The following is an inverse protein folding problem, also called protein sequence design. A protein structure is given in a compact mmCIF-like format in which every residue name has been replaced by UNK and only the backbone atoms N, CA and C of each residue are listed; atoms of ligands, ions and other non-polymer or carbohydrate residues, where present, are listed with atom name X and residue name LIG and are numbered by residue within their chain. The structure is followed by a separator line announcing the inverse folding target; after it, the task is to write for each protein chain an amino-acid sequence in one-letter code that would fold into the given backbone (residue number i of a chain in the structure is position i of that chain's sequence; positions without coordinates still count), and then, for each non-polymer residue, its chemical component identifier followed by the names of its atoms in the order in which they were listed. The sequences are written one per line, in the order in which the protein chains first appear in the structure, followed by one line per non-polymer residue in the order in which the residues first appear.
data_IF_778239255264
#
_entry.id   IF_778239255264
#
_cell.length_a   1.000
_cell.length_b   1.000
_cell.length_c   1.000
_cell.angle_alpha   90.00
_cell.angle_beta   90.00
_cell.angle_gamma   90.00
#
_symmetry.space_group_name_H-M   'P 1'
#
loop_
_entity.id
_entity.type
_entity.pdbx_description
1 polymer ?
#
# COMPACT_ATOMS: atom_id res chain seq x y z
N UNK A 1 13.66 3.76 11.07
CA UNK A 1 13.22 3.68 10.08
C UNK A 1 12.61 2.26 9.82
N UNK A 2 11.43 2.16 8.75
CA UNK A 2 10.53 1.79 8.66
C UNK A 2 10.96 0.45 7.85
N UNK A 3 10.67 -1.23 8.80
CA UNK A 3 10.79 -2.50 8.12
C UNK A 3 10.76 -2.62 7.05
N UNK A 4 11.10 -3.27 5.66
CA UNK A 4 10.29 -3.50 4.51
C UNK A 4 10.27 -5.06 4.63
N UNK A 5 8.33 -5.39 4.63
CA UNK A 5 8.37 -6.87 4.29
C UNK A 5 7.93 -7.43 3.16
N UNK A 6 7.93 -6.22 2.32
CA UNK A 6 7.67 -6.75 0.50
C UNK A 6 7.24 -5.59 -0.14
N UNK A 7 7.44 -6.15 -1.60
CA UNK A 7 7.86 -5.04 -2.50
C UNK A 7 5.71 -5.06 -3.40
N UNK A 8 5.35 -3.63 -3.74
CA UNK A 8 4.35 -3.81 -4.70
C UNK A 8 4.53 -3.07 -6.10
N UNK A 9 3.46 -3.44 -7.08
CA UNK A 9 3.35 -2.32 -8.19
C UNK A 9 1.81 -1.77 -7.75
N UNK A 10 1.98 -0.70 -7.54
CA UNK A 10 1.20 0.20 -7.14
C UNK A 10 1.02 1.53 -7.87
N UNK A 11 -0.83 2.22 -7.65
CA UNK A 11 -0.96 3.18 -8.33
C UNK A 11 -1.84 3.53 -7.45
N UNK A 12 -1.68 5.33 -7.58
CA UNK A 12 -2.71 6.11 -6.18
C UNK A 12 -4.32 6.14 -7.41
N UNK A 13 -4.72 6.25 -6.86
CA UNK A 13 -6.19 7.03 -7.63
C UNK A 13 -6.25 8.12 -7.53
N UNK A 14 -6.68 8.87 -8.71
CA UNK A 14 -7.03 10.33 -9.31
C UNK A 14 -7.72 10.92 -8.55
N UNK A 15 -8.17 12.30 -7.92
CA UNK A 15 -9.15 12.88 -7.58
C UNK A 15 -10.36 12.63 -8.23
N UNK A 16 -10.69 12.71 -9.20
CA UNK A 16 -11.57 12.12 -10.23
C UNK A 16 -11.87 10.81 -9.93
N UNK A 17 -11.31 9.62 -9.22
CA UNK A 17 -11.45 8.28 -8.86
C UNK A 17 -11.44 8.30 -7.74
N UNK A 18 -12.28 9.76 -7.10
CA UNK A 18 -12.54 9.27 -5.65
C UNK A 18 -10.78 9.01 -4.63
N UNK A 19 -9.98 9.53 -5.05
CA UNK A 19 -8.68 9.38 -4.40
C UNK A 19 -8.37 10.19 -3.55
N UNK A 20 -7.37 10.62 -3.20
CA UNK A 20 -6.66 11.76 -2.21
C UNK A 20 -6.79 13.18 -3.58
N UNK A 21 -7.11 13.92 -3.29
CA UNK A 21 -6.87 16.06 -3.31
C UNK A 21 -5.45 15.84 -3.81
N UNK A 22 -4.65 15.65 -3.44
CA UNK A 22 -3.02 15.49 -3.37
C UNK A 22 -2.44 14.62 -3.06
N UNK A 23 -0.81 13.80 -4.05
CA UNK A 23 -0.23 12.95 -3.44
C UNK A 23 0.56 13.05 -2.07
N UNK A 24 0.67 12.19 -1.53
CA UNK A 24 1.48 12.16 0.20
C UNK A 24 2.65 12.72 -0.81
N UNK A 25 3.15 13.97 0.27
CA UNK A 25 4.18 14.42 0.61
C UNK A 25 5.57 13.34 0.77
N UNK A 26 6.53 13.51 1.05
CA UNK A 26 7.78 12.59 1.50
C UNK A 26 8.21 11.72 1.52
N UNK A 27 9.11 10.96 1.91
CA UNK A 27 9.71 9.41 1.70
C UNK A 27 8.48 8.51 2.26
N UNK A 28 7.32 8.29 3.30
CA UNK A 28 7.21 7.85 3.72
C UNK A 28 5.10 7.84 3.97
N UNK A 29 4.29 7.17 3.90
CA UNK A 29 2.67 7.18 3.90
C UNK A 29 2.32 6.05 4.73
N UNK A 30 1.74 6.60 6.14
CA UNK A 30 1.67 5.63 6.90
C UNK A 30 -0.08 5.44 6.72
N UNK A 31 -0.79 4.31 6.53
CA UNK A 31 -2.33 3.90 6.19
C UNK A 31 -2.43 2.43 6.37
N UNK A 32 -3.62 2.55 6.48
CA UNK A 32 -4.21 1.03 6.09
C UNK A 32 -4.37 0.42 4.95
N UNK A 33 -4.57 -0.82 5.28
CA UNK A 33 -4.86 -1.80 3.83
C UNK A 33 -5.34 -2.54 4.04
N UNK A 34 -6.32 -3.40 2.87
CA UNK A 34 -6.83 -4.61 3.10
C UNK A 34 -6.53 -5.78 1.51
N UNK A 35 -6.29 -6.41 2.05
CA UNK A 35 -6.28 -7.45 0.52
C UNK A 35 -7.84 -7.94 0.12
N UNK A 36 -7.80 -8.51 -1.16
CA UNK A 36 -8.73 -7.90 -2.63
C UNK A 36 -9.81 -8.93 -1.64
N UNK A 37 -9.50 -9.84 -0.87
CA UNK A 37 -10.82 -11.20 -0.60
C UNK A 37 -10.92 -10.92 0.91
N UNK A 38 -10.20 -9.98 1.49
CA UNK A 38 -10.62 -9.97 3.01
C UNK A 38 -10.93 -8.92 3.50
N UNK A 39 -11.55 -8.96 4.94
CA UNK A 39 -12.43 -8.20 5.21
C UNK A 39 -11.62 -7.32 6.10
N UNK A 40 -10.42 -7.79 6.39
CA UNK A 40 -9.79 -7.11 7.98
C UNK A 40 -8.72 -6.19 7.17
N UNK A 41 -8.53 -5.24 7.56
CA UNK A 41 -7.86 -4.11 7.63
C UNK A 41 -6.42 -4.31 8.50
N UNK A 42 -5.21 -3.57 7.54
CA UNK A 42 -4.03 -3.64 8.05
C UNK A 42 -3.50 -2.54 8.35
N UNK A 43 -2.53 -2.40 9.51
CA UNK A 43 -1.41 -1.01 9.39
C UNK A 43 -0.55 -1.26 8.72
N UNK A 44 -0.35 0.03 7.55
CA UNK A 44 1.04 -0.54 6.50
C UNK A 44 1.88 1.29 6.76
N UNK A 45 2.68 1.19 6.32
CA UNK A 45 4.17 2.02 5.90
C UNK A 45 4.24 1.89 4.36
N UNK A 46 3.64 2.96 3.69
CA UNK A 46 4.02 2.84 2.32
C UNK A 46 5.59 3.48 2.43
N UNK A 47 6.79 2.75 1.60
CA UNK A 47 7.89 3.86 1.34
C UNK A 47 7.68 4.28 -0.03
N UNK A 48 8.38 5.51 -0.14
CA UNK A 48 8.25 6.31 -1.69
C UNK A 48 9.36 6.65 -1.89
N UNK A 49 10.72 5.80 -2.22
CA UNK A 49 12.15 6.52 -2.14
C UNK A 49 12.30 7.43 -3.11
N UNK A 50 10.89 7.72 -3.70
CA UNK A 50 11.56 8.82 -5.40
C UNK A 50 9.97 9.38 -4.93
N UNK A 51 9.42 9.95 -4.03
CA UNK A 51 8.13 10.19 -3.76
C UNK A 51 7.19 9.96 -4.50
N UNK A 52 5.71 9.87 -4.14
CA UNK A 52 4.49 9.66 -5.16
C UNK A 52 4.61 10.35 -6.41
N UNK A 53 3.89 9.35 -7.18
CA UNK A 53 3.44 9.87 -8.46
C UNK A 53 2.38 9.12 -9.06
N UNK A 54 1.79 9.92 -9.85
CA UNK A 54 0.60 9.04 -10.57
C UNK A 54 0.98 7.99 -11.23
N UNK A 55 0.66 6.80 -11.91
CA UNK A 55 0.58 5.61 -12.73
C UNK A 55 1.09 4.40 -12.03
N UNK A 56 2.28 4.00 -12.79
CA UNK A 56 2.66 2.61 -11.86
C UNK A 56 4.07 2.84 -11.05
N UNK A 57 3.67 2.91 -9.65
CA UNK A 57 5.52 2.38 -9.45
C UNK A 57 5.40 1.34 -8.24
N UNK A 58 6.79 1.09 -8.29
CA UNK A 58 7.07 0.45 -7.00
C UNK A 58 7.40 1.05 -5.47
N UNK A 59 6.33 0.02 -4.53
CA UNK A 59 6.83 1.06 -3.41
C UNK A 59 7.16 0.13 -2.68
N UNK A 60 7.74 0.02 -1.29
CA UNK A 60 7.87 -0.46 -0.38
C UNK A 60 7.27 -0.95 0.68
N UNK A 61 6.35 -2.00 1.29
CA UNK A 61 5.57 -2.08 2.40
C UNK A 61 6.07 -2.79 3.51
N UNK A 62 5.86 -1.90 4.41
CA UNK A 62 5.91 -2.98 6.19
C UNK A 62 4.57 -2.71 7.09
N UNK A 63 4.64 -3.82 7.33
CA UNK A 63 3.24 -4.02 8.01
C UNK A 63 3.79 -3.70 9.59
N UNK A 64 2.87 -3.14 10.11
CA UNK A 64 2.95 -2.67 11.90
C UNK A 64 2.66 -4.23 12.46
N UNK A 65 2.21 -5.38 12.16
CA UNK A 65 1.94 -6.11 13.08
C UNK A 65 2.29 -7.24 11.53
N UNK A 66 3.46 -7.41 11.27
CA UNK A 66 4.14 -8.63 9.98
C UNK A 66 3.74 -9.86 10.89
N UNK A 67 3.84 -10.42 11.78
CA UNK A 67 3.34 -11.62 12.19
C UNK A 67 2.05 -12.18 11.77
N UNK A 68 1.17 -11.04 12.52
CA UNK A 68 -0.49 -11.17 11.86
C UNK A 68 -1.02 -11.32 10.67
N UNK A 69 -0.15 -10.80 9.44
CA UNK A 69 -0.37 -11.05 8.15
C UNK A 69 -0.21 -12.15 7.74
N UNK A 70 1.06 -12.94 8.03
CA UNK A 70 1.11 -14.28 8.14
C UNK A 70 1.17 -14.43 6.60
N UNK A 71 0.36 -15.96 6.43
CA UNK A 71 0.34 -16.69 5.05
C UNK A 71 -0.38 -16.02 3.65
N UNK A 72 -1.36 -14.64 4.12
CA UNK A 72 -1.56 -13.87 3.34
C UNK A 72 -0.72 -13.00 2.45
N UNK A 73 0.57 -12.88 2.87
CA UNK A 73 1.42 -12.01 2.03
C UNK A 73 2.36 -12.88 1.14
N UNK A 74 1.32 -12.80 0.11
CA UNK A 74 2.23 -13.52 -1.07
C UNK A 74 2.12 -12.49 -2.08
N UNK A 75 3.16 -13.62 -3.03
CA UNK A 75 3.51 -12.50 -4.68
C UNK A 75 2.29 -12.81 -5.29
N UNK A 76 1.04 -11.68 -6.37
CA UNK A 76 0.33 -11.93 -6.98
C UNK A 76 -0.87 -11.18 -6.36
N UNK A 77 -0.90 -11.43 -4.95
CA UNK A 77 -1.86 -10.56 -3.84
C UNK A 77 -2.16 -9.19 -4.45
N UNK A 78 -3.75 -8.88 -4.60
CA UNK A 78 -4.09 -7.80 -4.64
C UNK A 78 -4.22 -7.02 -3.76
N UNK A 79 -3.94 -5.61 -3.88
CA UNK A 79 -4.28 -4.91 -1.82
C UNK A 79 -4.58 -3.53 -2.21
N UNK A 80 -5.39 -3.03 -1.54
CA UNK A 80 -5.98 -1.55 -1.33
C UNK A 80 -5.42 -0.58 -0.26
N UNK A 81 -4.84 0.09 -0.62
CA UNK A 81 -4.86 1.21 0.49
C UNK A 81 -5.66 1.95 0.48
N UNK A 82 -5.74 2.49 1.83
CA UNK A 82 -7.17 2.80 2.32
C UNK A 82 -6.99 4.41 3.25
N UNK A 83 -7.54 5.30 3.23
CA UNK A 83 -7.67 6.12 4.69
C UNK A 83 -9.15 5.99 4.43
N UNK A 84 -9.44 5.34 6.12
CA UNK A 84 -10.82 5.42 6.65
C UNK A 84 -11.68 4.33 5.52
N UNK A 85 -12.88 4.63 4.65
CA UNK A 85 -13.32 3.70 4.15
C UNK A 85 -13.11 3.69 2.87
N UNK A 86 -12.33 4.97 2.11
CA UNK A 86 -11.92 5.28 1.00
C UNK A 86 -10.56 4.97 0.26
N UNK A 87 -10.67 4.17 -0.96
CA UNK A 87 -9.46 3.86 -1.27
C UNK A 87 -8.90 4.72 -2.06
N UNK A 88 -7.60 4.89 -1.69
CA UNK A 88 -6.68 5.58 -2.33
C UNK A 88 -5.55 5.58 -2.98
N UNK A 89 -5.37 4.16 -2.57
CA UNK A 89 -4.41 3.62 -3.76
C UNK A 89 -4.76 2.26 -4.29
N UNK A 90 -3.72 1.20 -4.99
CA UNK A 90 -4.49 -0.09 -5.02
C UNK A 90 -2.78 -0.28 -6.26
N UNK A 91 -2.85 -2.10 -5.88
CA UNK A 91 -1.61 -2.44 -6.00
C UNK A 91 -1.75 -4.26 -6.36
N UNK A 92 -0.37 -4.21 -6.57
CA UNK A 92 0.16 -5.86 -6.32
C UNK A 92 1.38 -6.37 -6.17
N UNK A 93 1.32 -7.41 -4.88
CA UNK A 93 2.71 -7.48 -4.49
C UNK A 93 3.71 -8.78 -5.40
N UNK A 94 4.87 -7.58 -4.84
CA UNK A 94 5.69 -8.25 -6.35
C UNK A 94 7.05 -9.16 -6.11
N UNK A 95 6.96 -8.41 -4.80
CA UNK A 95 8.08 -9.65 -4.08
C UNK A 95 8.00 -9.49 -2.68
N UNK A 96 7.94 -10.45 -1.66
CA UNK A 96 7.88 -10.76 -0.14
C UNK A 96 9.47 -10.95 0.17
N UNK A 97 9.79 -10.17 1.34
CA UNK A 97 11.13 -10.04 1.38
C UNK A 97 11.43 -11.08 2.70
#
# INVERSE_FOLDING_TARGET
MARVDAQARMRWRTPEEDGRKHLPSGPQYAATMHFDDEPDYWSVVVSLPNGAQYGLQTVNLGWLFRENVGEQLQVGRRIFITEGPRVVAEGEIIAVL
#
